data_IF_044836535775
#
_entry.id   IF_044836535775
#
_cell.length_a   1.000
_cell.length_b   1.000
_cell.length_c   1.000
_cell.angle_alpha   90.00
_cell.angle_beta   90.00
_cell.angle_gamma   90.00
#
_symmetry.space_group_name_H-M   'P 1'
#
loop_
_entity.id
_entity.type
_entity.pdbx_description
1 polymer ?
#
# COMPACT_ATOMS: atom_id res chain seq x y z
N UNK A 1 20.68 -23.96 -21.85
CA UNK A 1 19.08 -24.45 -21.92
C UNK A 1 18.50 -24.73 -20.43
N UNK A 2 19.20 -24.56 -19.62
CA UNK A 2 18.71 -24.81 -18.27
C UNK A 2 18.36 -23.13 -17.28
N UNK A 3 19.30 -22.47 -17.77
CA UNK A 3 19.10 -20.94 -17.19
C UNK A 3 17.52 -20.30 -17.96
N UNK A 4 17.25 -20.57 -19.12
CA UNK A 4 16.19 -20.10 -19.17
C UNK A 4 14.38 -20.78 -19.02
N UNK A 5 15.00 -22.30 -18.59
CA UNK A 5 14.13 -22.91 -17.68
C UNK A 5 13.74 -22.73 -16.03
N UNK A 6 14.71 -22.27 -15.48
CA UNK A 6 14.76 -21.60 -14.22
C UNK A 6 13.99 -19.99 -14.37
N UNK A 7 14.48 -19.55 -15.32
CA UNK A 7 13.76 -18.11 -15.72
C UNK A 7 12.29 -18.04 -15.81
N UNK A 8 12.10 -19.19 -16.83
CA UNK A 8 10.60 -19.31 -17.03
C UNK A 8 9.35 -20.00 -16.13
N UNK A 9 10.48 -20.88 -15.21
CA UNK A 9 9.72 -21.31 -13.80
C UNK A 9 9.41 -20.24 -12.70
N UNK A 10 10.73 -19.10 -12.38
CA UNK A 10 10.08 -18.19 -11.75
C UNK A 10 8.94 -16.99 -12.32
N UNK A 11 9.14 -16.56 -13.89
CA UNK A 11 8.36 -15.74 -14.26
C UNK A 11 6.63 -16.46 -13.99
N UNK A 12 6.76 -18.15 -13.86
CA UNK A 12 5.55 -19.06 -13.99
C UNK A 12 5.01 -18.77 -12.73
N UNK A 13 5.67 -18.46 -11.60
CA UNK A 13 5.47 -18.70 -9.94
C UNK A 13 5.52 -17.34 -9.71
N UNK A 14 6.12 -16.01 -10.44
CA UNK A 14 5.55 -14.79 -9.70
C UNK A 14 4.30 -14.80 -10.65
N UNK A 15 4.17 -14.97 -11.77
CA UNK A 15 2.64 -14.70 -12.36
C UNK A 15 1.55 -15.38 -11.53
N UNK A 16 1.94 -16.95 -11.20
CA UNK A 16 0.84 -17.84 -10.96
C UNK A 16 0.36 -17.08 -9.19
N UNK A 17 1.53 -16.41 -8.51
CA UNK A 17 1.35 -15.65 -7.04
C UNK A 17 0.72 -14.45 -6.95
N UNK A 18 0.72 -14.00 -8.17
CA UNK A 18 0.28 -12.46 -8.17
C UNK A 18 -1.61 -12.72 -8.61
N UNK A 19 -1.80 -13.80 -9.24
CA UNK A 19 -3.12 -14.28 -9.75
C UNK A 19 -4.29 -15.30 -8.98
N UNK A 20 -3.26 -15.64 -8.24
CA UNK A 20 -3.84 -16.61 -7.42
C UNK A 20 -4.69 -16.53 -6.27
N UNK A 21 -4.18 -15.62 -5.93
CA UNK A 21 -5.47 -14.67 -4.48
C UNK A 21 -5.44 -13.38 -4.78
N UNK A 22 -6.30 -12.81 -5.65
CA UNK A 22 -6.33 -11.44 -6.04
C UNK A 22 -7.05 -10.36 -4.45
N UNK A 23 -7.46 -11.20 -3.41
CA UNK A 23 -7.40 -10.28 -2.22
C UNK A 23 -6.07 -10.07 -1.38
N UNK A 24 -5.10 -10.52 -1.97
CA UNK A 24 -3.87 -10.14 -1.32
C UNK A 24 -3.69 -8.98 -1.23
N UNK A 25 -4.22 -8.13 -2.26
CA UNK A 25 -3.32 -6.22 -2.21
C UNK A 25 -4.49 -5.45 -1.02
N UNK A 26 -5.50 -6.12 -0.73
CA UNK A 26 -6.29 -5.12 0.35
C UNK A 26 -5.46 -5.66 1.79
N UNK A 27 -5.24 -7.02 1.96
CA UNK A 27 -4.33 -7.17 3.09
C UNK A 27 -2.81 -6.40 3.21
N UNK A 28 -2.61 -6.17 1.78
CA UNK A 28 -1.10 -5.09 1.81
C UNK A 28 -1.79 -3.62 1.89
N UNK A 29 -3.00 -3.17 1.33
CA UNK A 29 -3.26 -1.58 1.65
C UNK A 29 -3.69 -1.32 2.84
N UNK A 30 -4.33 -2.76 3.56
CA UNK A 30 -4.21 -2.84 5.19
C UNK A 30 -3.05 -2.59 5.88
N UNK A 31 -2.18 -3.33 5.51
CA UNK A 31 -0.87 -3.08 6.52
C UNK A 31 -0.28 -2.02 6.08
N UNK A 32 0.00 -1.90 5.08
CA UNK A 32 0.96 0.34 4.90
C UNK A 32 -0.34 0.94 5.52
N UNK A 33 -1.41 1.01 5.48
CA UNK A 33 -2.47 2.06 6.26
C UNK A 33 -1.96 1.90 7.31
N UNK A 34 -2.29 0.70 8.27
CA UNK A 34 -1.66 0.46 9.84
C UNK A 34 -0.48 1.05 9.92
N UNK A 35 0.62 0.77 9.11
CA UNK A 35 2.01 1.49 9.12
C UNK A 35 1.96 2.79 9.22
N UNK A 36 1.17 3.39 8.41
CA UNK A 36 1.37 4.81 8.38
C UNK A 36 0.84 5.61 9.65
N UNK A 37 -0.90 4.90 9.74
CA UNK A 37 -1.03 5.56 12.03
C UNK A 37 -0.01 5.10 12.86
N UNK A 38 0.79 3.88 12.81
CA UNK A 38 1.71 3.94 13.39
C UNK A 38 2.64 5.04 13.74
N UNK A 39 3.43 5.45 12.36
CA UNK A 39 4.48 6.66 12.40
C UNK A 39 4.31 7.32 12.85
N UNK A 40 2.46 7.90 12.31
CA UNK A 40 2.21 9.00 12.92
C UNK A 40 1.88 9.15 14.90
N UNK A 41 1.53 8.16 14.88
CA UNK A 41 1.03 7.97 16.50
C UNK A 41 2.48 7.95 17.20
N UNK A 42 3.79 7.59 16.85
CA UNK A 42 5.33 7.96 16.91
C UNK A 42 5.77 9.20 17.23
N UNK A 43 5.47 9.64 15.45
CA UNK A 43 6.29 11.52 15.73
C UNK A 43 5.14 12.20 16.43
N UNK A 44 3.89 11.77 16.82
CA UNK A 44 3.13 12.41 17.09
C UNK A 44 3.52 13.11 19.19
N UNK A 45 4.03 11.75 19.48
CA UNK A 45 5.05 11.75 20.90
C UNK A 45 5.59 13.34 20.94
N UNK A 46 6.57 13.48 19.61
CA UNK A 46 7.14 14.56 19.92
C UNK A 46 6.92 15.99 19.33
N UNK A 47 5.75 15.67 18.30
CA UNK A 47 4.44 16.82 18.05
C UNK A 47 3.13 16.38 17.97
N UNK A 48 3.02 17.25 19.02
CA UNK A 48 1.59 16.71 18.93
C UNK A 48 0.89 17.33 18.18
N UNK A 49 0.91 18.04 17.27
CA UNK A 49 0.21 19.16 16.35
C UNK A 49 -0.02 18.40 14.97
N UNK A 50 0.63 17.10 15.30
CA UNK A 50 0.49 16.38 13.77
C UNK A 50 -0.58 15.49 13.56
N UNK A 51 -1.41 15.61 14.81
CA UNK A 51 -2.74 14.84 14.81
C UNK A 51 -3.65 16.28 14.19
N UNK A 52 -3.56 17.00 13.98
CA UNK A 52 -4.56 17.95 13.99
C UNK A 52 -5.90 18.31 14.79
N UNK A 53 -6.80 18.20 13.84
CA UNK A 53 -8.27 18.02 14.38
C UNK A 53 -8.76 16.59 14.04
N UNK A 54 -8.02 15.44 14.02
CA UNK A 54 -8.19 14.07 14.02
C UNK A 54 -8.02 13.18 14.28
N UNK A 55 -7.32 13.40 15.64
CA UNK A 55 -6.53 12.55 16.50
C UNK A 55 -6.95 11.05 16.32
N UNK A 56 -8.50 10.33 15.81
CA UNK A 56 -8.70 9.46 15.92
C UNK A 56 -7.94 8.61 14.67
N UNK A 57 -7.29 7.94 14.43
CA UNK A 57 -6.30 7.03 13.84
C UNK A 57 -7.51 5.94 13.14
N UNK A 58 -7.35 5.92 11.60
CA UNK A 58 -8.93 5.25 11.40
C UNK A 58 -8.05 4.68 10.03
N UNK A 59 -8.87 3.38 9.64
CA UNK A 59 -8.56 3.16 8.55
C UNK A 59 -10.19 2.73 7.64
N UNK A 60 -10.55 3.52 6.38
CA UNK A 60 -11.70 3.29 5.92
C UNK A 60 -11.99 2.42 4.91
N UNK A 61 -12.64 1.74 4.55
CA UNK A 61 -12.78 0.80 3.57
C UNK A 61 -14.32 1.46 3.02
N UNK A 62 -14.01 2.20 1.53
CA UNK A 62 -15.17 1.98 0.89
C UNK A 62 -15.77 1.38 -0.69
N UNK A 63 -16.67 1.29 -0.93
CA UNK A 63 -16.56 0.54 -2.42
C UNK A 63 -18.24 1.06 -3.07
N UNK A 64 -17.87 1.59 -4.20
CA UNK A 64 -19.05 1.77 -5.18
C UNK A 64 -19.20 1.39 -6.26
N UNK A 65 -20.40 0.22 -6.80
CA UNK A 65 -20.54 -0.19 -7.63
C UNK A 65 -20.96 0.00 -8.77
N UNK A 66 -21.47 1.11 -8.91
CA UNK A 66 -21.77 2.50 -9.95
C UNK A 66 -20.58 2.86 -10.18
N UNK A 67 -19.80 3.10 -10.11
CA UNK A 67 -18.53 3.42 -10.17
C UNK A 67 -16.95 2.27 -10.77
N UNK A 68 -17.54 1.01 -9.68
CA UNK A 68 -16.75 -0.17 -9.98
C UNK A 68 -15.34 0.14 -8.79
N UNK A 69 -15.47 1.01 -8.08
CA UNK A 69 -14.14 1.45 -7.05
C UNK A 69 -14.06 0.77 -5.96
N UNK A 70 -13.39 0.54 -5.26
CA UNK A 70 -12.79 0.25 -3.59
C UNK A 70 -11.61 1.01 -3.59
N UNK A 71 -12.06 1.83 -2.38
CA UNK A 71 -11.23 3.02 -1.58
C UNK A 71 -10.95 2.09 -0.81
N UNK A 72 -9.78 2.80 -0.09
CA UNK A 72 -9.32 2.61 1.08
C UNK A 72 -8.86 3.76 1.37
N UNK A 73 -9.07 4.69 2.87
CA UNK A 73 -8.11 5.79 3.09
C UNK A 73 -8.08 5.51 4.52
N UNK A 74 -6.75 6.28 4.67
CA UNK A 74 -6.22 6.37 6.34
C UNK A 74 -5.78 7.44 6.54
N UNK A 75 -6.22 8.24 7.70
CA UNK A 75 -5.61 9.26 8.42
C UNK A 75 -4.41 9.76 8.81
N UNK A 76 -3.02 8.32 8.74
CA UNK A 76 -1.37 8.32 8.91
C UNK A 76 -1.22 9.23 8.49
N UNK A 77 0.31 8.89 8.70
CA UNK A 77 1.41 10.29 8.02
C UNK A 77 1.49 10.44 6.93
N UNK A 78 0.98 9.89 6.28
CA UNK A 78 0.92 9.99 4.40
C UNK A 78 2.09 10.23 3.87
N UNK A 79 2.28 10.91 2.58
CA UNK A 79 3.56 10.80 2.47
C UNK A 79 3.96 12.44 1.58
N UNK A 80 5.35 12.97 1.61
CA UNK A 80 5.38 13.83 0.61
C UNK A 80 5.30 13.45 -0.57
N UNK A 81 5.61 14.67 -1.55
CA UNK A 81 5.60 14.30 -2.80
C UNK A 81 7.09 13.74 -3.52
N UNK A 82 8.10 13.92 -2.62
CA UNK A 82 9.29 13.52 -3.30
C UNK A 82 8.97 11.55 -2.63
N UNK A 83 9.15 11.43 -1.76
CA UNK A 83 8.37 9.94 -0.86
C UNK A 83 7.91 9.17 -2.06
N UNK A 84 6.35 10.11 -2.56
CA UNK A 84 5.18 9.65 -3.62
C UNK A 84 5.98 9.33 -4.93
N UNK A 85 6.80 10.21 -5.43
CA UNK A 85 7.82 9.90 -6.54
C UNK A 85 8.76 8.60 -6.43
N UNK A 86 9.33 8.39 -5.14
CA UNK A 86 10.42 7.33 -4.97
C UNK A 86 9.69 6.06 -4.70
N UNK A 87 8.74 6.26 -4.05
CA UNK A 87 7.90 4.59 -3.72
C UNK A 87 6.50 4.17 -4.49
N UNK A 88 6.52 5.22 -5.30
CA UNK A 88 5.20 5.06 -5.89
C UNK A 88 5.46 4.61 -7.94
N UNK A 89 6.75 5.73 -7.95
CA UNK A 89 6.95 5.74 -9.31
C UNK A 89 7.90 5.08 -9.96
N UNK A 90 8.96 4.29 -9.00
CA UNK A 90 9.40 2.74 -9.01
C UNK A 90 8.81 2.06 -9.36
N UNK A 91 7.74 1.83 -8.74
CA UNK A 91 7.28 0.55 -8.60
C UNK A 91 6.23 1.03 -9.86
N UNK A 92 5.99 1.82 -10.61
CA UNK A 92 5.09 2.28 -11.57
C UNK A 92 6.16 2.01 -12.70
N UNK A 93 7.42 1.82 -12.76
CA UNK A 93 8.53 1.46 -13.99
C UNK A 93 8.11 0.36 -14.63
N UNK A 94 8.43 -0.57 -12.84
CA UNK A 94 8.61 -2.11 -12.90
C UNK A 94 7.64 -3.30 -13.70
N UNK A 95 6.50 -2.19 -13.80
CA UNK A 95 5.21 -3.43 -14.35
C UNK A 95 5.01 -3.16 -15.57
#
# INVERSE_FOLDING_TARGET
>A
MAFQAEVAQLLKLVTHSLYSNPEIFLRELVSNASDACDKLRFESLNNAALLESDPELKVRISFDKDAKTLTITDNGIGLTEQEAIDNLGTIAKSG
#
